data_IF_053434068609
#
_entry.id   IF_053434068609
#
_cell.length_a   1.000
_cell.length_b   1.000
_cell.length_c   1.000
_cell.angle_alpha   90.00
_cell.angle_beta   90.00
_cell.angle_gamma   90.00
#
_symmetry.space_group_name_H-M   'P 1'
#
loop_
_entity.id
_entity.type
_entity.pdbx_description
1 polymer ?
#
# COMPACT_ATOMS: atom_id res chain seq x y z
N UNK A 1 -7.52 -6.18 -18.21
CA UNK A 1 -6.83 -6.93 -17.13
C UNK A 1 -7.22 -6.89 -15.96
N UNK A 2 -8.04 -7.68 -15.13
CA UNK A 2 -8.57 -7.76 -13.66
C UNK A 2 -8.08 -9.00 -12.64
N UNK A 3 -6.33 -8.47 -12.82
CA UNK A 3 -5.95 -9.32 -11.91
C UNK A 3 -6.08 -9.04 -10.36
N UNK A 4 -5.44 -9.58 -9.17
CA UNK A 4 -5.35 -9.60 -8.16
C UNK A 4 -4.60 -7.82 -8.00
N UNK A 5 -4.29 -7.10 -9.17
CA UNK A 5 -3.79 -5.41 -8.89
C UNK A 5 -5.16 -4.66 -8.92
N UNK A 6 -5.76 -4.96 -9.47
CA UNK A 6 -7.26 -4.54 -10.19
C UNK A 6 -8.07 -4.74 -8.76
N UNK A 7 -8.22 -5.51 -8.25
CA UNK A 7 -8.85 -5.72 -6.80
C UNK A 7 -8.40 -5.02 -5.82
N UNK A 8 -7.06 -4.86 -5.47
CA UNK A 8 -6.46 -4.21 -4.59
C UNK A 8 -6.69 -2.66 -4.49
N UNK A 9 -6.66 -2.27 -5.95
CA UNK A 9 -6.27 -0.92 -6.65
C UNK A 9 -8.19 -0.73 -6.01
N UNK A 10 -9.19 -1.14 -6.21
CA UNK A 10 -10.40 -0.65 -6.19
C UNK A 10 -10.49 -0.78 -4.59
N UNK A 11 -10.25 -1.62 -3.71
CA UNK A 11 -10.12 -1.92 -2.60
C UNK A 11 -9.43 -0.64 -1.51
N UNK A 12 -7.94 -0.10 -2.48
CA UNK A 12 -7.33 1.13 -1.51
C UNK A 12 -8.19 1.89 -1.77
N UNK A 13 -8.69 2.58 -2.94
CA UNK A 13 -9.72 3.85 -3.47
C UNK A 13 -10.60 3.87 -2.55
N UNK A 14 -11.16 2.69 -2.55
CA UNK A 14 -12.57 3.09 -1.49
C UNK A 14 -12.28 3.29 0.09
N UNK A 15 -10.91 2.40 0.19
CA UNK A 15 -10.78 3.07 1.61
C UNK A 15 -10.21 4.74 1.80
N UNK A 16 -9.61 5.32 0.89
CA UNK A 16 -9.30 6.54 0.32
C UNK A 16 -10.19 8.01 0.73
N UNK A 17 -11.49 6.94 -0.05
CA UNK A 17 -12.60 8.15 -0.34
C UNK A 17 -13.45 7.88 0.86
N UNK A 18 -13.16 6.87 1.34
CA UNK A 18 -13.73 7.06 2.96
C UNK A 18 -13.34 7.55 3.64
N UNK A 19 -12.45 7.35 4.23
CA UNK A 19 -11.23 8.91 4.90
C UNK A 19 -11.53 9.78 4.45
N UNK A 20 -11.69 10.12 3.33
CA UNK A 20 -11.98 11.82 2.88
C UNK A 20 -10.38 12.26 2.11
N UNK A 21 -9.11 11.49 2.03
CA UNK A 21 -8.46 12.11 1.52
C UNK A 21 -8.26 12.68 0.18
N UNK A 22 -7.71 14.04 -0.05
CA UNK A 22 -7.20 14.44 -1.34
C UNK A 22 -6.61 13.49 -2.36
N UNK A 23 -7.14 13.62 -3.17
CA UNK A 23 -7.07 13.38 -4.73
C UNK A 23 -6.60 11.46 -4.50
N UNK A 24 -7.54 10.57 -4.22
CA UNK A 24 -7.23 9.64 -3.60
C UNK A 24 -6.79 8.37 -4.85
N UNK A 25 -7.33 9.14 -5.90
CA UNK A 25 -6.96 8.24 -7.57
C UNK A 25 -5.59 8.18 -7.64
N UNK A 26 -4.57 9.28 -7.34
CA UNK A 26 -3.35 9.80 -7.39
C UNK A 26 -2.88 8.79 -6.06
N UNK A 27 -3.32 8.52 -5.16
CA UNK A 27 -2.68 7.38 -4.15
C UNK A 27 -3.09 6.25 -4.18
N UNK A 28 -3.54 6.13 -5.12
CA UNK A 28 -3.67 4.18 -5.37
C UNK A 28 -2.01 3.61 -5.61
N UNK A 29 -1.59 4.46 -6.69
CA UNK A 29 -0.69 3.71 -6.92
C UNK A 29 0.69 3.89 -6.25
N UNK A 30 0.47 4.68 -5.41
CA UNK A 30 1.71 4.98 -4.58
C UNK A 30 1.48 4.08 -3.22
N UNK A 31 0.64 4.18 -2.84
CA UNK A 31 0.25 3.10 -1.93
C UNK A 31 0.30 1.69 -2.49
N UNK A 32 0.40 1.29 -3.24
CA UNK A 32 0.36 0.22 -3.71
C UNK A 32 2.13 -0.35 -3.91
N UNK A 33 3.08 0.40 -4.44
CA UNK A 33 4.00 0.45 -4.92
C UNK A 33 4.97 -0.29 -4.01
N UNK A 34 4.77 -0.33 -2.57
CA UNK A 34 5.67 -0.62 -1.29
C UNK A 34 4.94 -2.41 -1.16
N UNK A 35 4.07 -2.50 -2.04
CA UNK A 35 3.49 -4.21 -1.73
C UNK A 35 3.92 -5.06 -3.33
N UNK A 36 4.88 -4.47 -3.78
CA UNK A 36 5.30 -5.13 -5.03
C UNK A 36 6.50 -6.02 -5.24
N UNK A 37 6.15 -7.14 -5.72
CA UNK A 37 6.68 -8.48 -5.24
C UNK A 37 8.44 -8.26 -4.98
N UNK A 38 8.38 -7.40 -6.26
CA UNK A 38 10.67 -6.41 -6.31
C UNK A 38 10.74 -5.60 -5.18
N UNK A 39 9.53 -5.02 -4.63
CA UNK A 39 10.39 -4.10 -3.26
C UNK A 39 9.95 -4.68 -2.00
N UNK A 40 9.00 -6.26 -2.12
CA UNK A 40 9.45 -7.04 -0.98
C UNK A 40 10.96 -7.96 -1.42
N UNK A 41 11.49 -8.72 -2.48
CA UNK A 41 12.35 -8.78 -2.35
C UNK A 41 14.26 -8.17 -2.00
N UNK A 42 13.46 -6.78 -2.42
CA UNK A 42 14.78 -6.08 -2.07
C UNK A 42 14.76 -5.77 -0.90
N UNK A 43 13.47 -5.35 -0.03
CA UNK A 43 13.43 -5.35 1.70
C UNK A 43 14.22 -6.74 1.89
N UNK A 44 13.80 -7.95 1.62
CA UNK A 44 14.46 -9.21 2.42
C UNK A 44 15.79 -9.06 2.17
N UNK A 45 16.18 -8.45 0.91
CA UNK A 45 17.79 -8.51 0.90
C UNK A 45 18.29 -8.06 1.44
N UNK A 46 17.78 -6.75 1.93
CA UNK A 46 18.09 -5.86 2.82
C UNK A 46 18.45 -6.23 4.83
N UNK A 47 18.28 -7.92 4.27
CA UNK A 47 17.31 -8.08 5.91
C UNK A 47 16.87 -7.47 7.18
N UNK A 48 15.83 -6.81 6.12
CA UNK A 48 14.23 -7.15 6.79
C UNK A 48 13.58 -8.16 6.83
N UNK A 49 13.05 -8.37 8.36
CA UNK A 49 11.73 -9.52 8.73
C UNK A 49 10.55 -9.26 8.05
N UNK A 50 9.99 -10.31 7.68
CA UNK A 50 8.59 -9.99 6.73
C UNK A 50 7.73 -9.38 7.83
N UNK A 51 7.53 -9.53 9.44
CA UNK A 51 7.52 -8.64 10.38
C UNK A 51 7.59 -6.88 10.47
N UNK A 52 8.86 -6.83 9.97
CA UNK A 52 9.53 -5.28 10.27
C UNK A 52 8.65 -4.71 8.91
N UNK A 53 8.63 -5.46 7.96
CA UNK A 53 7.82 -5.00 6.13
C UNK A 53 6.50 -4.86 6.71
N UNK A 54 5.94 -5.64 7.05
CA UNK A 54 4.46 -5.20 7.76
C UNK A 54 4.00 -4.55 8.28
N UNK A 55 4.92 -4.05 9.59
CA UNK A 55 4.73 -3.04 10.24
C UNK A 55 5.21 -1.72 9.66
N UNK A 56 5.80 -1.87 8.91
CA UNK A 56 6.23 -0.45 8.25
C UNK A 56 5.25 0.36 7.46
N UNK A 57 4.30 -1.16 6.48
CA UNK A 57 3.40 -1.07 5.62
C UNK A 57 2.54 -0.41 6.44
N UNK A 58 1.97 -1.22 7.54
CA UNK A 58 0.70 -1.06 8.76
C UNK A 58 0.89 0.90 9.11
N UNK A 59 2.42 1.58 9.08
CA UNK A 59 2.07 2.28 9.97
C UNK A 59 1.69 3.76 8.68
N UNK A 60 2.21 3.41 7.19
CA UNK A 60 1.96 4.03 6.31
C UNK A 60 0.47 4.57 6.08
N UNK A 61 0.09 3.06 6.19
CA UNK A 61 -1.46 3.10 5.77
C UNK A 61 -2.43 4.30 7.05
N UNK A 62 -2.00 3.46 7.88
CA UNK A 62 -2.63 4.20 9.28
C UNK A 62 -2.34 5.51 8.73
N UNK A 63 -1.37 5.97 8.77
CA UNK A 63 -0.41 7.42 8.92
C UNK A 63 -1.60 8.52 7.11
N UNK A 64 -2.19 7.11 6.45
CA UNK A 64 -2.50 8.25 5.44
C UNK A 64 -4.01 8.08 5.34
N UNK A 65 -4.99 7.23 6.74
CA UNK A 65 -6.18 7.19 6.75
C UNK A 65 -6.27 8.07 8.24
N UNK A 66 -5.71 8.69 8.21
CA UNK A 66 -5.60 9.40 10.09
C UNK A 66 -5.75 11.00 9.77
N UNK A 67 -5.75 11.49 8.41
CA UNK A 67 -5.88 12.67 7.95
C UNK A 67 -7.35 13.33 7.18
#
# INVERSE_FOLDING_TARGET
MTGAYGFWSAHVRSLLVEAGVEEPDAMVDVLLAPVSAEMYLHQRAKGLTQAQIVAALGRLALAVLSD
#
